data_IF_614912642124
#
_entry.id   IF_614912642124
#
_cell.length_a   1.000
_cell.length_b   1.000
_cell.length_c   1.000
_cell.angle_alpha   90.00
_cell.angle_beta   90.00
_cell.angle_gamma   90.00
#
_symmetry.space_group_name_H-M   'P 1'
#
loop_
_entity.id
_entity.type
_entity.pdbx_description
1 polymer ?
#
# COMPACT_ATOMS: atom_id res chain seq x y z
N UNK A 1 -21.42 -1.62 8.92
CA UNK A 1 -20.39 -1.31 9.60
C UNK A 1 -18.89 -1.57 8.88
N UNK A 2 -18.41 -2.44 8.23
CA UNK A 2 -17.34 -2.48 7.11
C UNK A 2 -17.07 -1.28 6.83
N UNK A 3 -18.30 -0.14 6.46
CA UNK A 3 -18.13 1.31 6.02
C UNK A 3 -17.01 2.08 6.93
N UNK A 4 -17.30 2.20 8.12
CA UNK A 4 -16.29 3.10 9.14
C UNK A 4 -15.56 2.86 8.67
N UNK A 5 -14.99 1.03 8.92
CA UNK A 5 -13.74 0.43 9.26
C UNK A 5 -12.86 1.07 7.92
N UNK A 6 -13.55 0.68 7.00
CA UNK A 6 -12.95 1.03 5.52
C UNK A 6 -12.70 2.23 5.27
N UNK A 7 -13.68 3.27 6.00
CA UNK A 7 -12.93 4.66 5.65
C UNK A 7 -11.73 4.77 6.61
N UNK A 8 -11.77 4.32 6.95
CA UNK A 8 -10.36 4.67 8.38
C UNK A 8 -9.56 4.25 7.43
N UNK A 9 -9.33 3.30 7.10
CA UNK A 9 -8.12 2.16 6.38
C UNK A 9 -8.06 2.95 5.00
N UNK A 10 -8.78 4.22 4.78
CA UNK A 10 -9.27 4.31 3.36
C UNK A 10 -8.51 5.95 3.72
N UNK A 11 -8.71 6.47 4.74
CA UNK A 11 -8.21 8.03 5.09
C UNK A 11 -6.95 8.44 3.81
N UNK A 12 -5.69 7.30 3.71
CA UNK A 12 -4.71 7.94 2.25
C UNK A 12 -5.55 8.47 1.06
N UNK A 13 -6.37 7.32 0.74
CA UNK A 13 -6.92 7.71 -0.71
C UNK A 13 -7.75 8.92 -0.43
N UNK A 14 -8.83 8.86 0.83
CA UNK A 14 -9.87 9.34 0.49
C UNK A 14 -9.27 11.21 0.59
N UNK A 15 -7.51 11.08 1.74
CA UNK A 15 -7.24 12.51 1.62
C UNK A 15 -6.71 13.04 0.24
N UNK A 16 -5.96 11.85 -0.04
CA UNK A 16 -5.47 12.31 -1.72
C UNK A 16 -6.67 12.65 -2.99
N UNK A 17 -7.55 11.75 -2.66
CA UNK A 17 -8.95 12.57 -3.83
C UNK A 17 -9.30 13.60 -3.38
N UNK A 18 -9.66 13.64 -2.01
CA UNK A 18 -10.53 15.23 -1.54
C UNK A 18 -9.77 16.33 -1.32
N UNK A 19 -8.47 16.06 -0.84
CA UNK A 19 -7.58 17.32 -0.72
C UNK A 19 -6.74 17.79 -1.64
N UNK A 20 -5.63 16.72 -2.89
CA UNK A 20 -5.13 16.90 -3.54
C UNK A 20 -5.56 17.32 -4.90
N UNK A 21 -6.82 16.59 -5.54
CA UNK A 21 -7.87 16.56 -6.84
C UNK A 21 -8.64 18.27 -6.85
N UNK A 22 -8.53 18.65 -5.13
CA UNK A 22 -9.73 20.03 -4.81
C UNK A 22 -8.70 21.25 -4.73
N UNK A 23 -7.09 20.76 -4.95
CA UNK A 23 -6.47 21.92 -4.37
C UNK A 23 -6.13 22.46 -2.73
N UNK A 24 -6.94 22.16 -2.51
CA UNK A 24 -7.63 22.19 -0.36
C UNK A 24 -6.23 22.09 0.24
N UNK A 25 -5.36 21.22 -0.02
CA UNK A 25 -4.07 20.69 0.47
C UNK A 25 -2.99 20.35 -0.19
N UNK A 26 -1.76 20.57 0.12
CA UNK A 26 -0.90 19.89 -0.26
C UNK A 26 -0.72 18.30 -0.58
N UNK A 27 0.19 17.58 -1.62
CA UNK A 27 0.06 16.16 -1.14
C UNK A 27 0.64 15.58 -0.25
N UNK A 28 1.77 16.34 0.12
CA UNK A 28 2.27 15.94 1.32
C UNK A 28 1.20 16.04 2.82
N UNK A 29 0.76 17.31 3.07
CA UNK A 29 -0.16 16.98 3.85
C UNK A 29 -1.40 15.93 3.82
N UNK A 30 -1.97 16.43 2.33
CA UNK A 30 -3.27 14.87 2.60
C UNK A 30 -2.33 13.26 2.72
N UNK A 31 -0.84 13.08 2.53
CA UNK A 31 -0.46 11.99 3.30
C UNK A 31 -0.25 11.67 4.44
N UNK A 32 0.51 12.77 5.15
CA UNK A 32 0.32 12.95 6.42
C UNK A 32 -1.06 13.11 6.98
N UNK A 33 -1.67 13.69 6.94
CA UNK A 33 -3.16 13.26 7.66
C UNK A 33 -3.27 12.22 7.27
N UNK A 34 -3.43 10.96 6.92
CA UNK A 34 -3.96 10.14 6.31
C UNK A 34 -2.92 8.80 7.16
N UNK A 35 -1.82 9.22 7.45
CA UNK A 35 -0.63 8.37 8.83
C UNK A 35 -1.81 8.76 10.14
N UNK A 36 -1.67 10.01 10.62
CA UNK A 36 -2.30 10.17 11.70
C UNK A 36 -4.05 9.55 11.89
N UNK A 37 -4.61 9.01 10.68
CA UNK A 37 -5.80 8.59 11.27
C UNK A 37 -5.93 7.28 11.37
N UNK A 38 -5.04 6.51 10.43
CA UNK A 38 -4.65 4.94 10.47
C UNK A 38 -3.79 4.79 11.84
N UNK A 39 -3.31 5.88 12.25
CA UNK A 39 -2.17 5.16 13.97
C UNK A 39 -3.34 5.51 15.05
N UNK A 40 -3.98 6.57 14.55
CA UNK A 40 -4.50 7.30 15.87
C UNK A 40 -6.29 6.50 15.93
N UNK A 41 -7.16 7.02 15.36
CA UNK A 41 -8.61 6.76 14.66
C UNK A 41 -8.28 5.40 14.82
N UNK A 42 -7.97 5.06 14.04
CA UNK A 42 -8.14 3.37 13.50
C UNK A 42 -7.91 2.58 14.92
N UNK A 43 -7.09 1.92 15.47
CA UNK A 43 -6.78 1.35 16.18
C UNK A 43 -7.54 1.71 17.70
N UNK A 44 -8.03 2.89 18.28
CA UNK A 44 -9.14 3.24 18.86
C UNK A 44 -10.92 2.84 18.61
N UNK A 45 -11.16 2.83 17.07
CA UNK A 45 -11.95 2.28 16.58
C UNK A 45 -12.29 1.12 16.57
N UNK A 46 -11.26 0.11 16.28
CA UNK A 46 -11.22 -0.85 16.31
C UNK A 46 -11.50 -2.04 17.57
N UNK A 47 -10.51 -1.26 18.56
CA UNK A 47 -10.83 -1.69 20.15
C UNK A 47 -12.53 -1.56 20.71
N UNK A 48 -12.59 -0.28 20.33
CA UNK A 48 -13.96 0.09 20.40
C UNK A 48 -15.53 -0.82 19.85
N UNK A 49 -15.17 -1.54 18.61
CA UNK A 49 -15.89 -2.58 17.87
C UNK A 49 -15.87 -3.80 18.21
N UNK A 50 -14.58 -4.25 18.86
CA UNK A 50 -14.60 -5.46 18.98
C UNK A 50 -15.40 -5.80 20.11
N UNK A 51 -15.13 -4.95 20.96
CA UNK A 51 -16.58 -5.10 22.60
C UNK A 51 -17.54 -5.07 22.36
N UNK A 52 -17.99 -4.64 21.47
CA UNK A 52 -19.99 -4.30 20.66
C UNK A 52 -20.27 -5.22 19.80
N UNK A 53 -19.18 -5.96 18.85
CA UNK A 53 -19.56 -6.46 17.98
C UNK A 53 -19.84 -8.33 18.09
N UNK A 54 -21.05 -8.50 17.76
CA UNK A 54 -21.92 -9.68 18.42
C UNK A 54 -21.74 -10.54 17.13
N UNK A 55 -21.31 -9.95 15.69
CA UNK A 55 -20.85 -10.84 14.56
C UNK A 55 -19.63 -11.42 14.60
N UNK A 56 -18.95 -12.79 14.71
CA UNK A 56 -17.68 -13.04 14.76
C UNK A 56 -17.12 -12.78 13.26
N UNK A 57 -18.02 -13.11 12.41
CA UNK A 57 -17.52 -12.50 10.65
C UNK A 57 -16.96 -10.72 10.89
N UNK A 58 -17.41 -10.28 12.23
CA UNK A 58 -17.16 -8.34 11.51
C UNK A 58 -15.29 -8.29 11.39
N UNK A 59 -15.05 -7.28 10.48
CA UNK A 59 -13.53 -7.71 10.35
C UNK A 59 -12.89 -6.83 11.69
N UNK A 60 -13.52 -5.76 12.41
CA UNK A 60 -13.13 -5.36 13.28
C UNK A 60 -12.08 -6.54 14.36
N UNK A 61 -12.58 -7.99 14.24
CA UNK A 61 -12.19 -8.87 15.07
C UNK A 61 -10.95 -9.58 14.11
N UNK A 62 -11.27 -9.42 12.60
CA UNK A 62 -9.99 -10.25 12.04
C UNK A 62 -8.84 -8.92 11.41
N UNK A 63 -8.88 -8.05 11.77
CA UNK A 63 -8.05 -6.77 11.45
C UNK A 63 -6.33 -6.38 11.74
N UNK A 64 -6.56 -7.57 12.59
CA UNK A 64 -4.74 -7.97 12.53
C UNK A 64 -4.38 -8.80 11.69
N UNK A 65 -4.87 -9.48 11.24
CA UNK A 65 -5.32 -10.96 10.24
C UNK A 65 -4.49 -10.29 8.79
N UNK A 66 -5.92 -9.47 8.65
CA UNK A 66 -5.79 -8.44 7.43
C UNK A 66 -4.66 -7.64 7.45
N UNK A 67 -4.26 -6.97 8.29
CA UNK A 67 -3.06 -6.12 8.48
C UNK A 67 -1.73 -7.00 8.31
N UNK A 68 -1.56 -8.06 8.61
CA UNK A 68 -0.48 -9.39 8.16
C UNK A 68 -0.51 -9.71 6.75
N UNK A 69 -1.75 -9.70 6.09
CA UNK A 69 -2.58 -9.99 4.67
C UNK A 69 -1.67 -8.81 3.47
N UNK A 70 -2.09 -7.67 4.39
CA UNK A 70 -1.92 -6.31 3.21
C UNK A 70 -0.47 -6.61 3.22
N UNK A 71 0.87 -7.05 3.81
CA UNK A 71 2.26 -6.88 4.33
C UNK A 71 2.26 -7.52 2.28
N UNK A 72 2.09 -8.51 2.40
CA UNK A 72 2.13 -9.44 0.84
C UNK A 72 2.17 -8.82 -0.70
N UNK A 73 0.58 -8.22 -0.87
CA UNK A 73 0.70 -7.30 -1.89
C UNK A 73 1.76 -6.00 -2.16
N UNK A 74 2.04 -5.62 -1.09
CA UNK A 74 2.79 -4.71 -1.38
C UNK A 74 4.05 -4.64 -1.37
N UNK A 75 4.55 -5.96 -0.94
CA UNK A 75 6.34 -6.44 -0.94
C UNK A 75 6.01 -6.95 -2.63
N UNK A 76 4.71 -7.73 -3.44
CA UNK A 76 4.70 -8.04 -4.60
C UNK A 76 5.24 -6.91 -5.05
N UNK A 77 3.81 -5.69 -5.12
CA UNK A 77 4.42 -4.37 -5.93
C UNK A 77 5.38 -3.93 -5.99
N UNK A 78 6.10 -3.83 -4.65
CA UNK A 78 7.38 -3.50 -5.17
C UNK A 78 8.57 -4.38 -5.41
N UNK A 79 8.14 -5.30 -5.46
CA UNK A 79 9.13 -6.50 -6.49
C UNK A 79 8.93 -6.29 -7.84
N UNK A 80 7.91 -6.19 -8.12
CA UNK A 80 7.78 -6.28 -9.64
C UNK A 80 7.82 -4.24 -10.32
N UNK A 81 7.56 -4.03 -9.70
CA UNK A 81 7.39 -2.13 -9.62
C UNK A 81 9.22 -1.56 -9.82
N UNK A 82 9.64 -2.14 -8.84
CA UNK A 82 11.49 -1.29 -8.70
C UNK A 82 11.87 -2.08 -10.42
N UNK A 83 11.95 -3.48 -10.35
CA UNK A 83 13.03 -3.88 -11.40
C UNK A 83 11.91 -3.10 -12.67
N UNK A 84 10.84 -3.50 -13.54
CA UNK A 84 10.37 -2.93 -14.46
C UNK A 84 10.42 -1.47 -14.57
N UNK A 85 10.62 -0.29 -13.61
CA UNK A 85 10.70 0.90 -13.66
C UNK A 85 12.51 0.90 -14.52
N UNK A 86 13.29 0.11 -13.87
CA UNK A 86 15.07 0.82 -14.77
C UNK A 86 14.66 -0.39 -15.75
N UNK A 87 13.71 -1.71 -16.56
CA UNK A 87 14.07 -2.32 -17.23
C UNK A 87 13.39 -1.83 -18.16
N UNK A 88 12.83 -0.09 -18.08
CA UNK A 88 12.24 0.40 -19.14
C UNK A 88 12.55 1.96 -18.78
N UNK A 89 13.63 1.79 -18.80
CA UNK A 89 14.63 3.19 -18.39
C UNK A 89 13.97 4.66 -17.64
N UNK A 90 13.11 3.83 -16.84
CA UNK A 90 12.80 5.38 -16.07
C UNK A 90 13.07 5.09 -14.35
N UNK A 91 13.91 5.99 -14.35
CA UNK A 91 14.35 6.28 -12.92
C UNK A 91 13.12 5.71 -11.48
N UNK A 92 13.06 4.64 -11.21
CA UNK A 92 11.92 4.68 -10.00
C UNK A 92 12.00 5.67 -8.78
N UNK A 93 13.06 6.03 -8.44
CA UNK A 93 13.24 7.02 -7.21
C UNK A 93 13.28 8.36 -7.34
N UNK A 94 12.57 9.17 -8.84
CA UNK A 94 12.53 10.54 -8.84
C UNK A 94 11.53 10.97 -8.48
N UNK A 95 10.02 10.78 -8.33
CA UNK A 95 9.18 11.16 -7.97
C UNK A 95 8.37 10.05 -6.47
N UNK A 96 9.09 9.07 -6.17
CA UNK A 96 8.07 8.68 -5.30
C UNK A 96 9.49 9.25 -4.09
N UNK A 97 10.48 9.25 -4.06
CA UNK A 97 11.47 9.75 -2.99
C UNK A 97 11.27 11.48 -2.53
N UNK A 98 10.10 12.18 -3.02
CA UNK A 98 9.85 13.45 -2.82
C UNK A 98 9.08 13.39 -2.11
N UNK A 99 8.42 12.48 -1.30
CA UNK A 99 8.36 12.44 -0.41
C UNK A 99 9.00 12.49 1.36
N UNK A 100 10.16 12.14 1.06
CA UNK A 100 11.46 11.64 1.72
C UNK A 100 11.88 13.20 2.13
N UNK A 101 11.98 14.17 0.72
CA UNK A 101 12.27 15.34 0.66
C UNK A 101 11.65 16.04 1.39
N UNK A 102 10.29 15.82 1.01
CA UNK A 102 9.25 17.03 1.63
C UNK A 102 9.03 16.45 3.19
N UNK A 103 9.34 15.40 3.87
CA UNK A 103 9.53 15.21 5.46
C UNK A 103 10.70 15.84 6.14
N UNK A 104 12.21 15.70 5.16
CA UNK A 104 13.02 15.85 5.70
C UNK A 104 14.16 16.62 5.26
N UNK A 105 12.98 17.73 4.62
CA UNK A 105 13.94 18.58 4.01
C UNK A 105 15.75 18.64 2.86
N UNK A 106 15.37 17.18 2.65
CA UNK A 106 17.22 16.57 2.37
C UNK A 106 17.05 16.15 1.10
N UNK A 107 18.40 16.38 0.34
CA UNK A 107 17.99 15.45 -1.10
C UNK A 107 17.44 14.70 -0.70
N UNK A 108 16.63 13.94 -2.57
CA UNK A 108 15.88 12.73 -2.72
C UNK A 108 16.65 11.73 -2.57
N UNK A 109 18.23 11.68 -2.81
CA UNK A 109 19.09 10.54 -2.70
C UNK A 109 19.68 10.58 -1.24
N UNK A 110 19.46 11.25 -0.90
CA UNK A 110 20.12 11.22 0.67
C UNK A 110 19.20 9.87 1.74
N UNK A 111 19.96 9.16 2.25
CA UNK A 111 19.79 8.33 3.22
C UNK A 111 18.29 8.69 4.22
N UNK A 112 18.57 9.75 4.69
CA UNK A 112 16.93 10.02 5.37
C UNK A 112 16.09 10.06 4.76
N UNK A 113 15.93 11.02 3.52
CA UNK A 113 14.78 11.10 2.55
C UNK A 113 14.26 10.09 1.64
N UNK A 114 15.20 8.58 1.55
CA UNK A 114 15.23 7.78 1.02
C UNK A 114 14.12 6.66 2.36
N UNK A 115 14.24 7.06 3.33
CA UNK A 115 14.36 5.87 4.52
C UNK A 115 12.48 6.61 4.74
N UNK A 116 12.53 7.63 5.03
CA UNK A 116 11.12 8.24 4.76
C UNK A 116 10.48 8.40 3.64
N UNK A 117 10.60 8.22 2.72
CA UNK A 117 9.87 8.34 1.48
C UNK A 117 9.10 7.00 1.62
N UNK A 118 10.32 5.68 1.45
CA UNK A 118 9.41 4.26 1.80
C UNK A 118 8.94 3.62 3.02
N UNK A 119 8.85 4.56 4.10
CA UNK A 119 7.96 4.35 5.05
C UNK A 119 6.87 4.99 4.71
N UNK A 120 6.45 5.92 3.98
CA UNK A 120 5.14 6.90 3.81
C UNK A 120 4.61 5.73 2.35
N UNK A 121 5.34 5.40 2.01
CA UNK A 121 5.04 4.82 0.60
C UNK A 121 4.45 3.01 1.08
N UNK A 122 5.33 2.87 1.95
CA UNK A 122 4.56 1.51 2.60
C UNK A 122 3.78 1.77 3.08
N UNK A 123 3.10 2.38 4.13
CA UNK A 123 2.29 2.58 4.57
C UNK A 123 1.34 2.77 4.06
N UNK A 124 0.97 3.72 2.65
CA UNK A 124 0.17 3.65 1.33
C UNK A 124 0.09 2.89 1.29
N UNK A 125 0.72 1.97 0.62
CA UNK A 125 0.46 0.77 -0.23
C UNK A 125 -0.24 -0.24 0.81
N UNK A 126 0.09 -0.43 2.03
CA UNK A 126 -0.34 -1.07 3.17
C UNK A 126 -1.71 -1.02 3.51
N UNK A 127 -2.10 0.56 3.61
CA UNK A 127 -3.72 1.10 3.82
C UNK A 127 -4.66 -0.01 2.46
N UNK A 128 -4.04 0.20 1.23
CA UNK A 128 -4.86 0.36 0.22
C UNK A 128 -5.16 -1.48 0.36
N UNK A 129 -3.87 -1.97 0.34
CA UNK A 129 -4.25 -3.43 0.75
C UNK A 129 -5.24 -4.34 1.89
N UNK A 130 -4.81 -3.07 2.89
CA UNK A 130 -6.13 -3.46 4.05
C UNK A 130 -7.30 -3.32 3.59
N UNK A 131 -7.85 -2.23 2.95
CA UNK A 131 -8.88 -2.16 2.36
C UNK A 131 -9.56 -2.80 1.63
N UNK A 132 -9.20 -3.71 0.67
CA UNK A 132 -9.55 -4.84 0.37
C UNK A 132 -10.15 -6.25 1.07
N UNK A 133 -9.23 -6.13 2.15
CA UNK A 133 -9.31 -7.47 3.25
C UNK A 133 -10.55 -6.97 4.09
N UNK A 134 -10.66 -5.28 4.42
CA UNK A 134 -12.10 -5.03 5.18
C UNK A 134 -13.20 -4.57 4.50
N UNK A 135 -13.27 -4.36 3.09
CA UNK A 135 -14.32 -3.76 2.24
C UNK A 135 -15.36 -5.53 1.74
N UNK A 136 -14.39 -6.21 0.93
CA UNK A 136 -15.03 -7.63 0.72
C UNK A 136 -15.39 -8.45 1.76
N UNK A 137 -16.69 -8.87 1.66
CA UNK A 137 -16.82 -10.15 3.03
C UNK A 137 -16.19 -11.46 2.10
N UNK A 138 -16.14 -11.69 0.75
CA UNK A 138 -15.86 -12.75 -0.30
C UNK A 138 -14.50 -12.39 -0.76
N UNK A 139 -13.29 -12.83 -0.37
CA UNK A 139 -11.65 -12.00 -1.08
C UNK A 139 -11.50 -13.22 -2.70
N UNK A 140 -12.39 -12.95 -3.31
CA UNK A 140 -12.45 -13.40 -4.92
C UNK A 140 -11.56 -12.58 -6.09
N UNK A 141 -11.23 -13.48 -6.43
CA UNK A 141 -9.81 -12.71 -7.69
C UNK A 141 -10.61 -11.85 -8.63
N UNK A 142 -12.04 -11.56 -9.20
CA UNK A 142 -12.31 -10.36 -9.87
C UNK A 142 -12.81 -8.97 -9.15
N UNK A 143 -12.92 -9.07 -7.40
CA UNK A 143 -13.39 -8.38 -6.45
C UNK A 143 -11.28 -7.28 -6.36
N UNK A 144 -10.87 -8.37 -6.18
CA UNK A 144 -8.95 -8.00 -5.94
C UNK A 144 -8.62 -7.34 -7.73
N UNK A 145 -8.95 -7.97 -8.21
CA UNK A 145 -8.36 -6.94 -9.70
C UNK A 145 -9.35 -5.34 -10.03
N UNK A 146 -10.90 -5.64 -9.65
CA UNK A 146 -11.58 -4.52 -9.80
C UNK A 146 -11.35 -3.30 -9.09
N UNK A 147 -10.97 -3.76 -7.48
CA UNK A 147 -10.41 -3.03 -6.43
C UNK A 147 -8.66 -2.45 -6.36
N UNK A 148 -8.12 -3.49 -6.25
CA UNK A 148 -6.44 -3.37 -6.13
C UNK A 148 -5.79 -2.93 -7.82
N UNK A 149 -6.17 -3.73 -8.92
CA UNK A 149 -6.27 -3.94 -10.21
C UNK A 149 -6.51 -2.29 -10.78
N UNK A 150 -7.82 -2.53 -10.96
CA UNK A 150 -8.54 -1.37 -12.26
C UNK A 150 -8.76 -0.37 -11.35
N UNK A 151 -9.25 -0.24 -10.07
CA UNK A 151 -9.96 0.97 -9.40
C UNK A 151 -8.53 1.97 -9.31
N UNK A 152 -7.62 1.32 -8.51
CA UNK A 152 -6.29 1.61 -7.87
C UNK A 152 -5.83 2.55 -9.13
N UNK A 153 -5.49 1.78 -10.24
CA UNK A 153 -4.21 2.13 -11.42
C UNK A 153 -5.22 3.87 -11.77
N UNK A 154 -6.33 3.70 -11.86
CA UNK A 154 -7.67 4.59 -12.39
C UNK A 154 -6.75 6.20 -11.35
N UNK A 155 -7.58 5.62 -10.06
CA UNK A 155 -6.96 6.93 -8.94
C UNK A 155 -5.52 7.61 -9.48
N UNK A 156 -4.71 6.24 -9.20
CA UNK A 156 -2.80 6.52 -9.49
C UNK A 156 -2.81 7.50 -10.68
N UNK A 157 -3.45 7.01 -11.58
CA UNK A 157 -2.86 8.08 -12.82
C UNK A 157 -3.33 9.14 -13.17
N UNK A 158 -4.76 9.01 -12.53
CA UNK A 158 -5.48 10.47 -12.42
C UNK A 158 -4.98 11.57 -10.94
N UNK A 159 -4.43 11.10 -10.03
CA UNK A 159 -3.51 11.37 -9.25
C UNK A 159 -1.81 11.91 -9.38
N UNK A 160 -1.79 10.87 -10.53
CA UNK A 160 -0.37 11.60 -11.22
C UNK A 160 -0.66 12.42 -12.32
N UNK A 161 -1.08 12.44 -12.63
CA UNK A 161 -1.78 13.57 -14.01
C UNK A 161 -1.86 15.01 -13.45
N UNK A 162 -2.16 15.23 -11.99
CA UNK A 162 -2.15 16.33 -11.29
C UNK A 162 -0.91 16.71 -10.66
N UNK A 163 -0.17 15.90 -10.11
CA UNK A 163 0.79 15.43 -9.65
C UNK A 163 1.94 16.35 -10.49
N UNK A 164 2.40 15.31 -11.52
CA UNK A 164 3.11 15.63 -12.86
C UNK A 164 3.39 16.64 -13.61
N UNK A 165 1.87 17.65 -13.35
CA UNK A 165 1.29 18.59 -14.27
C UNK A 165 1.76 18.15 -15.87
N UNK A 166 1.75 16.88 -16.18
CA UNK A 166 2.27 15.98 -16.90
C UNK A 166 1.26 15.33 -17.57
N UNK A 167 0.54 14.91 -18.79
CA UNK A 167 -0.20 13.58 -19.28
C UNK A 167 0.59 12.41 -19.33
N UNK A 168 0.04 11.34 -18.59
CA UNK A 168 0.38 10.14 -18.82
C UNK A 168 0.81 9.42 -19.63
N UNK A 169 2.05 8.95 -19.96
CA UNK A 169 2.18 8.29 -21.06
C UNK A 169 1.89 7.06 -21.12
N UNK A 170 1.66 6.35 -22.19
CA UNK A 170 1.18 5.01 -22.17
C UNK A 170 2.23 4.14 -21.74
N UNK A 171 3.42 4.38 -22.16
CA UNK A 171 4.28 3.66 -20.85
C UNK A 171 4.23 3.22 -19.54
N UNK A 172 3.92 4.66 -18.50
CA UNK A 172 3.43 4.83 -17.21
C UNK A 172 2.13 4.13 -17.12
N UNK A 173 1.14 4.37 -17.61
CA UNK A 173 -0.24 3.63 -17.50
C UNK A 173 -0.11 2.06 -18.15
N UNK A 174 0.78 1.91 -18.38
CA UNK A 174 1.05 0.27 -18.49
C UNK A 174 1.95 -0.48 -16.98
N UNK A 175 2.98 0.58 -16.55
CA UNK A 175 4.09 0.70 -15.54
C UNK A 175 2.71 0.62 -14.44
N UNK A 176 2.05 1.31 -14.29
CA UNK A 176 0.83 1.36 -13.09
C UNK A 176 0.00 0.51 -13.09
N UNK A 177 -0.54 -0.17 -14.55
CA UNK A 177 -1.70 -1.11 -14.28
C UNK A 177 -1.18 -2.73 -13.82
N UNK A 178 0.21 -2.96 -14.59
CA UNK A 178 1.16 -3.74 -14.45
C UNK A 178 1.54 -4.41 -12.97
N UNK A 179 1.62 -3.24 -11.99
CA UNK A 179 2.25 -3.06 -10.81
C UNK A 179 0.96 -3.60 -9.48
N UNK A 180 -0.25 -3.06 -9.77
CA UNK A 180 -1.81 -3.04 -9.36
C UNK A 180 -2.01 -4.49 -9.46
N UNK A 181 -2.04 -5.18 -11.37
CA UNK A 181 -2.66 -6.51 -11.34
C UNK A 181 -1.48 -7.53 -10.58
N UNK A 182 -0.25 -7.30 -10.16
CA UNK A 182 0.24 -8.47 -9.26
C UNK A 182 -0.34 -8.24 -8.17
N UNK A 183 0.00 -6.93 -7.41
CA UNK A 183 -0.76 -6.83 -6.07
C UNK A 183 -1.70 -7.01 -5.87
N UNK A 184 -3.31 -6.96 -6.79
CA UNK A 184 -4.57 -7.36 -6.59
C UNK A 184 -4.42 -9.32 -6.51
N UNK A 185 -3.57 -9.91 -7.38
CA UNK A 185 -3.50 -11.29 -7.81
C UNK A 185 -2.33 -11.74 -6.04
N UNK A 186 -1.77 -10.82 -5.72
CA UNK A 186 -1.00 -11.04 -4.11
C UNK A 186 -1.81 -11.13 -3.10
N UNK A 187 -3.11 -10.06 -3.31
CA UNK A 187 -3.97 -10.32 -2.17
C UNK A 187 -4.92 -11.10 -2.41
N UNK A 188 -5.60 -11.82 -3.12
CA UNK A 188 -6.14 -12.71 -3.85
C UNK A 188 -5.72 -14.29 -3.12
N UNK A 189 -4.67 -14.00 -3.72
CA UNK A 189 -3.73 -15.80 -3.52
C UNK A 189 -3.52 -15.64 -1.81
N UNK A 190 -3.04 -14.38 -0.87
CA UNK A 190 -2.68 -14.56 0.55
C UNK A 190 -3.97 -15.35 0.93
N UNK A 191 -5.33 -14.79 0.68
CA UNK A 191 -6.78 -15.12 1.53
C UNK A 191 -6.36 -16.98 1.21
N UNK A 192 -6.06 -17.47 0.10
CA UNK A 192 -6.47 -19.04 -0.04
C UNK A 192 -5.52 -19.76 0.83
N UNK A 193 -4.07 -18.92 0.53
CA UNK A 193 -3.05 -19.41 1.11
C UNK A 193 -2.31 -19.65 2.53
N UNK A 194 -2.97 -18.28 3.30
CA UNK A 194 -3.06 -18.39 4.90
C UNK A 194 -4.40 -19.39 5.57
N UNK A 195 -5.17 -19.36 5.12
CA UNK A 195 -6.63 -20.47 4.95
C UNK A 195 -5.36 -22.02 5.35
N UNK A 196 -4.60 -22.31 4.07
CA UNK A 196 -3.76 -23.83 4.19
C UNK A 196 -3.06 -23.87 5.16
N UNK A 197 -2.12 -22.44 4.92
CA UNK A 197 -0.56 -22.76 5.43
C UNK A 197 -0.29 -22.39 6.97
N UNK A 198 -0.91 -20.78 7.32
CA UNK A 198 -0.96 -20.70 8.35
C UNK A 198 -1.96 -20.81 9.83
N UNK A 199 -2.83 -21.43 9.39
CA UNK A 199 -3.52 -21.92 10.15
C UNK A 199 -3.75 -23.38 10.62
N UNK A 200 -2.85 -24.33 9.86
CA UNK A 200 -2.41 -25.39 9.95
C UNK A 200 -1.74 -25.68 11.24
N UNK A 201 -0.25 -24.65 10.88
CA UNK A 201 1.10 -24.45 10.97
C UNK A 201 0.97 -23.46 13.00
N UNK A 202 0.81 -24.25 14.15
CA UNK A 202 0.61 -22.96 15.11
C UNK A 202 2.05 -22.54 15.42
N UNK A 203 2.98 -22.72 14.81
CA UNK A 203 4.61 -22.22 14.94
C UNK A 203 4.80 -22.02 13.08
N UNK A 204 4.70 -20.37 12.37
CA UNK A 204 6.04 -20.15 11.55
C UNK A 204 7.36 -20.73 11.91
N UNK A 205 7.96 -21.33 10.39
CA UNK A 205 9.28 -21.72 10.46
C UNK A 205 9.89 -20.15 10.46
N UNK A 206 10.78 -19.97 11.15
CA UNK A 206 11.63 -19.22 11.04
C UNK A 206 12.68 -18.72 9.70
N UNK A 207 12.61 -19.38 9.58
CA UNK A 207 13.26 -19.42 7.90
C UNK A 207 12.48 -19.04 6.74
N UNK A 208 11.01 -19.27 6.40
CA UNK A 208 10.19 -18.76 6.35
C UNK A 208 9.79 -17.28 6.25
N UNK A 209 9.89 -17.19 7.29
CA UNK A 209 9.61 -15.35 8.29
C UNK A 209 10.67 -14.65 7.88
N UNK A 210 12.19 -15.16 7.59
CA UNK A 210 13.34 -14.59 7.17
C UNK A 210 13.32 -14.46 6.11
N UNK A 211 12.80 -15.40 4.77
CA UNK A 211 12.93 -15.32 3.29
C UNK A 211 12.14 -14.65 3.08
N UNK A 212 10.74 -14.24 3.81
CA UNK A 212 9.95 -13.90 3.83
C UNK A 212 10.34 -11.85 4.11
N UNK A 213 10.94 -11.51 4.85
CA UNK A 213 11.46 -10.61 5.34
C UNK A 213 12.49 -9.89 4.02
N UNK A 214 13.44 -10.55 4.01
CA UNK A 214 14.29 -10.47 2.59
C UNK A 214 13.55 -10.21 1.47
N UNK A 215 12.72 -11.14 1.03
CA UNK A 215 12.25 -10.74 0.16
C UNK A 215 11.35 -9.24 0.17
N UNK A 216 10.70 -8.85 1.09
CA UNK A 216 10.48 -7.68 1.24
C UNK A 216 10.92 -6.81 1.37
N UNK A 217 12.10 -6.60 1.97
CA UNK A 217 13.56 -5.64 2.21
C UNK A 217 14.25 -5.77 0.59
N UNK A 218 14.91 -6.05 -0.10
CA UNK A 218 15.81 -6.60 -0.70
C UNK A 218 15.51 -5.51 -1.98
N UNK A 219 14.31 -5.29 -2.65
CA UNK A 219 13.70 -4.06 -3.76
C UNK A 219 13.92 -2.68 -2.71
N UNK A 220 13.64 -2.45 -1.60
CA UNK A 220 14.25 -0.85 -0.98
C UNK A 220 15.48 -1.22 -0.95
N UNK A 221 16.48 -2.10 -0.52
CA UNK A 221 17.97 -2.20 -0.28
C UNK A 221 18.15 -2.06 -2.35
N UNK A 222 18.00 -2.70 -2.94
CA UNK A 222 18.39 -2.22 -4.21
C UNK A 222 17.73 -0.94 -4.78
N UNK A 223 17.26 -0.10 -4.50
CA UNK A 223 16.66 1.15 -4.96
C UNK A 223 17.90 2.09 -4.25
N UNK A 224 18.00 1.51 -2.70
CA UNK A 224 19.03 2.28 -2.62
C UNK A 224 20.23 2.82 -2.79
N UNK A 225 21.21 1.47 -2.90
CA UNK A 225 21.66 1.03 -3.79
C UNK A 225 22.35 1.92 -5.26
N UNK A 226 20.72 1.92 -5.81
CA UNK A 226 21.43 2.09 -6.91
C UNK A 226 20.69 3.95 -7.02
N UNK A 227 20.47 4.70 -5.96
CA UNK A 227 19.97 6.48 -5.75
C UNK A 227 21.45 6.64 -5.00
N UNK A 228 21.87 6.05 -4.98
CA UNK A 228 23.68 6.49 -3.40
C UNK A 228 24.82 6.17 -4.53
N UNK A 229 25.41 7.85 -4.93
CA UNK A 229 26.69 7.05 -6.04
C UNK A 229 27.85 6.48 -5.38
#
# INVERSE_FOLDING_TARGET
>A
MRGVLYVLTQAPMIALIAGYLLDWISFFTASLLSMVVLLGPLPLWVRHRRQRATDPKDPAHHIGRYALFALVPVAVYDFVRIPNFYLLDSPYWDRWYDFGFQLTGQPADSSSALVAGTLVHFLQGWSLALGFYVLFAHHVLPGALAYLGVFLTVVYVVLFVRYADSSPTVLFMYKVAWDHFWMAVAAWAMTRGYERIWLRHRRLDPRLVTLGMACWVAPFLFAFVQATP
#
